data_IF_617077912562
#
_entry.id   IF_617077912562
#
_cell.length_a   1.000
_cell.length_b   1.000
_cell.length_c   1.000
_cell.angle_alpha   90.00
_cell.angle_beta   90.00
_cell.angle_gamma   90.00
#
_symmetry.space_group_name_H-M   'P 1'
#
loop_
_entity.id
_entity.type
_entity.pdbx_description
1 polymer ?
#
# COMPACT_ATOMS: atom_id res chain seq x y z
N UNK A 1 13.91 52.81 64.33
CA UNK A 1 13.08 53.70 63.44
C UNK A 1 13.77 53.23 62.47
N UNK A 2 14.86 52.87 62.33
CA UNK A 2 15.74 52.98 60.79
C UNK A 2 15.82 51.38 60.18
N UNK A 3 15.56 50.75 61.25
CA UNK A 3 14.97 49.19 60.66
C UNK A 3 14.12 48.99 59.44
N UNK A 4 13.05 49.98 59.95
CA UNK A 4 11.80 49.91 59.43
C UNK A 4 11.56 50.60 58.34
N UNK A 5 12.14 51.67 58.00
CA UNK A 5 12.88 52.17 56.15
C UNK A 5 13.16 51.38 55.49
N UNK A 6 14.35 50.93 56.17
CA UNK A 6 15.37 49.87 55.29
C UNK A 6 14.53 48.39 55.19
N UNK A 7 13.43 47.97 55.48
CA UNK A 7 12.57 47.17 55.03
C UNK A 7 11.57 47.21 54.18
N UNK A 8 10.69 48.54 54.35
CA UNK A 8 10.16 49.38 53.44
C UNK A 8 10.76 49.56 52.12
N UNK A 9 11.89 49.98 51.89
CA UNK A 9 12.69 50.07 50.91
C UNK A 9 13.24 48.94 50.26
N UNK A 10 13.37 47.72 50.95
CA UNK A 10 13.34 46.33 50.33
C UNK A 10 12.08 45.49 49.48
N UNK A 11 11.35 46.26 50.28
CA UNK A 11 9.35 45.75 49.85
C UNK A 11 8.78 46.52 48.83
N UNK A 12 9.26 48.07 48.58
CA UNK A 12 8.64 49.04 47.54
C UNK A 12 8.81 48.58 46.14
N UNK A 13 7.99 48.06 46.27
CA UNK A 13 7.55 47.24 44.11
C UNK A 13 7.51 48.21 43.43
N UNK A 14 7.90 49.64 43.88
CA UNK A 14 7.86 51.21 43.20
C UNK A 14 9.07 50.99 42.26
N UNK A 15 9.80 51.03 42.91
CA UNK A 15 11.33 50.09 41.68
C UNK A 15 11.04 49.09 40.55
N UNK A 16 10.44 48.22 41.35
CA UNK A 16 10.54 47.25 40.01
C UNK A 16 9.05 47.25 39.33
N UNK A 17 8.01 48.31 39.33
CA UNK A 17 7.08 48.25 38.63
C UNK A 17 7.64 49.35 37.44
N UNK A 18 7.87 47.99 36.03
CA UNK A 18 7.76 48.62 35.00
C UNK A 18 6.54 49.91 34.94
N UNK A 19 6.79 50.89 34.72
CA UNK A 19 5.88 51.85 34.21
C UNK A 19 5.40 51.45 33.02
N UNK A 20 3.79 51.11 32.82
CA UNK A 20 3.34 50.49 31.87
C UNK A 20 2.92 51.82 31.33
N UNK A 21 4.01 51.68 30.36
CA UNK A 21 3.68 52.78 29.13
C UNK A 21 2.30 52.85 28.84
N UNK A 22 1.47 53.42 29.41
CA UNK A 22 0.13 54.02 28.70
C UNK A 22 0.47 54.35 27.44
N UNK A 23 0.15 53.85 26.17
CA UNK A 23 0.06 54.39 24.94
C UNK A 23 -0.86 55.41 24.84
N UNK A 24 -0.17 56.57 24.68
CA UNK A 24 -1.30 57.50 24.15
C UNK A 24 -2.10 57.31 22.83
N UNK A 25 -3.17 56.43 23.46
CA UNK A 25 -4.24 55.95 22.01
C UNK A 25 -5.02 57.14 21.16
N UNK A 26 -4.27 58.22 21.20
CA UNK A 26 -4.13 58.80 20.07
C UNK A 26 -3.05 59.53 19.22
N UNK A 27 -2.14 58.79 19.15
CA UNK A 27 -0.83 58.83 18.33
C UNK A 27 -1.05 57.62 17.76
N UNK A 28 -1.34 56.77 18.21
CA UNK A 28 -1.29 55.20 17.62
C UNK A 28 -2.65 55.18 17.05
N UNK A 29 -2.72 53.78 15.94
CA UNK A 29 -4.28 54.11 14.69
C UNK A 29 -4.69 52.69 15.45
N UNK A 30 -6.00 53.52 16.01
CA UNK A 30 -7.00 52.65 16.69
C UNK A 30 -7.39 51.72 15.82
N UNK A 31 -7.21 50.45 16.02
CA UNK A 31 -7.42 48.85 15.04
C UNK A 31 -9.20 49.36 15.30
N UNK A 32 -9.60 49.14 14.32
CA UNK A 32 -11.13 48.95 14.40
C UNK A 32 -11.41 47.47 15.71
N UNK A 33 -12.95 48.17 16.00
CA UNK A 33 -13.25 47.16 17.28
C UNK A 33 -13.21 45.46 16.74
N UNK A 34 -13.63 45.65 15.39
CA UNK A 34 -13.92 44.06 14.85
C UNK A 34 -13.08 43.69 14.38
N UNK A 35 -11.56 44.04 13.87
CA UNK A 35 -10.79 43.30 13.62
C UNK A 35 -10.30 42.37 14.55
N UNK A 36 -10.17 40.79 13.57
CA UNK A 36 -9.50 39.92 14.68
C UNK A 36 -8.30 39.78 15.03
N UNK A 37 -8.41 40.22 16.27
CA UNK A 37 -6.51 40.68 16.66
C UNK A 37 -5.75 39.45 17.29
N UNK A 38 -6.41 38.10 16.62
CA UNK A 38 -5.63 36.75 16.70
C UNK A 38 -5.07 36.52 18.07
N UNK A 39 -5.80 37.27 19.15
CA UNK A 39 -5.44 36.95 20.41
C UNK A 39 -6.45 35.62 20.78
N UNK A 40 -5.56 35.18 22.20
CA UNK A 40 -6.41 33.44 22.76
C UNK A 40 -7.24 33.98 23.61
N UNK A 41 -8.80 34.21 23.26
CA UNK A 41 -9.98 33.81 23.86
C UNK A 41 -9.51 32.85 25.12
N UNK A 42 -10.84 32.92 26.24
CA UNK A 42 -10.82 32.38 27.38
C UNK A 42 -12.06 31.75 26.53
N UNK A 43 -12.25 30.16 26.96
CA UNK A 43 -13.09 29.18 26.91
C UNK A 43 -14.60 29.63 27.42
N UNK A 44 -15.27 29.97 26.82
CA UNK A 44 -16.56 30.13 27.64
C UNK A 44 -17.94 29.43 27.52
N UNK A 45 -18.78 29.16 28.65
CA UNK A 45 -19.73 28.21 28.28
C UNK A 45 -20.71 27.84 27.48
N UNK A 46 -20.54 29.12 26.41
CA UNK A 46 -21.36 28.17 25.13
C UNK A 46 -20.34 27.51 23.84
N UNK A 47 -19.10 28.25 24.20
CA UNK A 47 -18.55 27.29 22.91
C UNK A 47 -18.62 25.80 23.70
N UNK A 48 -18.06 25.79 25.10
CA UNK A 48 -17.96 24.59 25.71
C UNK A 48 -19.59 23.77 25.40
N UNK A 49 -20.57 24.08 25.16
CA UNK A 49 -22.02 23.73 25.52
C UNK A 49 -22.16 22.35 24.04
N UNK A 50 -21.26 22.57 22.88
CA UNK A 50 -21.13 21.89 21.37
C UNK A 50 -20.28 20.34 21.69
N UNK A 51 -19.24 20.69 22.87
CA UNK A 51 -18.21 19.46 22.59
C UNK A 51 -17.71 19.16 24.13
N UNK A 52 -17.91 17.93 24.04
CA UNK A 52 -17.69 16.85 25.03
C UNK A 52 -16.18 16.62 25.61
N UNK A 53 -15.36 16.55 26.41
CA UNK A 53 -13.99 15.93 26.80
C UNK A 53 -13.89 14.80 26.39
N UNK A 54 -13.10 14.98 25.23
CA UNK A 54 -12.69 13.71 24.57
C UNK A 54 -12.94 13.57 23.04
N UNK A 55 -13.81 14.46 22.91
CA UNK A 55 -14.87 14.35 21.34
C UNK A 55 -14.31 14.23 20.29
N UNK A 56 -12.53 14.30 20.22
CA UNK A 56 -12.08 14.32 18.95
C UNK A 56 -10.33 13.65 19.53
N UNK A 57 -10.54 13.13 20.41
CA UNK A 57 -8.90 12.20 21.09
C UNK A 57 -9.26 11.16 20.21
N UNK A 58 -8.12 10.61 19.62
CA UNK A 58 -7.99 9.32 18.84
C UNK A 58 -6.07 8.64 19.47
N UNK A 59 -6.50 7.84 19.88
CA UNK A 59 -5.57 6.76 20.20
C UNK A 59 -4.47 6.67 19.35
N UNK A 60 -3.32 6.88 19.52
CA UNK A 60 -2.46 6.56 18.40
C UNK A 60 -1.72 5.49 18.65
N UNK A 61 -2.19 4.35 18.00
CA UNK A 61 -1.55 2.81 17.89
C UNK A 61 0.07 3.47 18.45
N UNK A 62 0.62 2.37 19.31
CA UNK A 62 1.92 2.20 19.30
C UNK A 62 2.86 2.26 18.30
N UNK A 63 3.90 2.93 18.32
CA UNK A 63 5.03 2.66 17.15
C UNK A 63 5.11 1.36 16.52
N UNK A 64 5.16 0.97 15.79
CA UNK A 64 5.31 -0.38 15.16
C UNK A 64 7.15 0.07 14.94
N UNK A 65 7.92 -0.53 16.10
CA UNK A 65 8.87 -0.83 16.01
C UNK A 65 9.14 -2.25 14.55
N UNK A 66 9.80 -1.65 13.25
CA UNK A 66 9.70 -2.25 12.39
C UNK A 66 10.64 -3.76 12.84
N UNK A 67 10.11 -4.30 13.22
CA UNK A 67 10.43 -5.59 13.20
C UNK A 67 9.97 -6.29 11.68
N UNK A 68 10.91 -6.62 10.58
CA UNK A 68 10.41 -7.09 9.82
C UNK A 68 9.68 -8.11 9.96
N UNK A 69 8.43 -8.54 10.13
CA UNK A 69 7.44 -9.55 10.10
C UNK A 69 6.91 -9.09 8.61
N UNK A 70 7.40 -10.40 7.56
CA UNK A 70 7.26 -10.79 6.56
C UNK A 70 5.74 -10.01 6.48
N UNK A 71 5.30 -9.53 5.29
CA UNK A 71 4.26 -8.88 4.28
C UNK A 71 3.24 -9.85 4.12
N UNK A 72 2.42 -10.17 4.76
CA UNK A 72 1.93 -11.14 4.26
C UNK A 72 0.14 -10.10 4.26
N UNK A 73 -0.60 -9.95 3.28
CA UNK A 73 -2.05 -9.44 2.69
C UNK A 73 -2.15 -8.26 3.35
N UNK A 74 -1.39 -7.07 2.40
CA UNK A 74 -2.31 -5.84 1.89
C UNK A 74 -2.00 -5.21 0.37
N UNK A 75 -0.80 -5.75 0.09
CA UNK A 75 -0.35 -5.12 -1.52
C UNK A 75 -0.95 -6.18 -2.46
N UNK A 76 -2.15 -7.50 -2.06
CA UNK A 76 -2.49 -8.45 -2.68
C UNK A 76 -4.50 -8.20 -3.40
N UNK A 77 -4.61 -6.80 -2.60
CA UNK A 77 -6.40 -6.58 -3.17
C UNK A 77 -6.30 -5.03 -4.36
N UNK A 78 -4.90 -3.83 -4.42
CA UNK A 78 -4.90 -3.45 -5.10
C UNK A 78 -4.48 -3.69 -6.42
N UNK A 79 -4.08 -4.47 -6.54
CA UNK A 79 -3.07 -5.88 -8.24
C UNK A 79 -4.33 -6.13 -8.46
N UNK A 80 -5.28 -6.62 -7.45
CA UNK A 80 -6.38 -7.32 -8.44
C UNK A 80 -7.85 -6.45 -8.89
N UNK A 81 -7.73 -5.15 -8.52
CA UNK A 81 -8.96 -4.18 -9.03
C UNK A 81 -9.10 -3.92 -10.15
N UNK A 82 -7.19 -3.71 -10.70
CA UNK A 82 -6.69 -3.45 -12.49
C UNK A 82 -6.61 -4.68 -13.17
N UNK A 83 -7.54 -5.48 -13.03
CA UNK A 83 -8.14 -6.91 -13.89
C UNK A 83 -9.52 -6.20 -14.20
N UNK A 84 -9.33 -5.04 -15.22
CA UNK A 84 -10.55 -5.33 -15.97
C UNK A 84 -11.21 -6.33 -16.49
N UNK A 85 -12.78 -6.03 -16.18
CA UNK A 85 -13.38 -7.51 -16.38
C UNK A 85 -13.24 -7.61 -17.68
N UNK A 86 -12.66 -7.16 -18.93
CA UNK A 86 -12.35 -7.77 -20.24
C UNK A 86 -11.15 -9.32 -20.17
N UNK A 87 -10.70 -9.51 -18.80
CA UNK A 87 -9.95 -10.50 -18.82
C UNK A 87 -10.50 -12.31 -18.43
N UNK A 88 -12.18 -11.87 -18.03
CA UNK A 88 -12.53 -12.77 -17.42
C UNK A 88 -13.70 -13.51 -18.32
N UNK A 89 -13.99 -12.68 -19.72
CA UNK A 89 -14.26 -13.21 -20.96
C UNK A 89 -12.63 -14.04 -21.81
N UNK A 90 -12.41 -15.10 -21.31
CA UNK A 90 -11.33 -16.38 -21.49
C UNK A 90 -11.40 -16.16 -22.72
N UNK A 91 -10.23 -15.99 -23.52
CA UNK A 91 -10.25 -16.37 -25.23
C UNK A 91 -10.35 -17.64 -24.62
N UNK A 92 -11.33 -18.10 -25.26
CA UNK A 92 -12.37 -20.09 -25.12
C UNK A 92 -11.28 -20.75 -26.03
N UNK A 93 -10.02 -21.42 -25.55
CA UNK A 93 -9.17 -22.21 -25.31
C UNK A 93 -7.83 -22.09 -25.10
N UNK A 94 -7.60 -21.28 -23.95
CA UNK A 94 -6.11 -20.92 -23.18
C UNK A 94 -6.19 -21.44 -22.08
N UNK A 95 -5.39 -22.46 -21.27
CA UNK A 95 -5.61 -22.76 -20.44
C UNK A 95 -5.18 -21.53 -19.19
N UNK A 96 -6.06 -21.85 -18.02
CA UNK A 96 -5.86 -20.83 -16.85
C UNK A 96 -5.85 -21.46 -15.52
N UNK A 97 -4.51 -21.03 -15.22
CA UNK A 97 -4.12 -22.50 -13.71
C UNK A 97 -4.83 -21.52 -12.81
N UNK A 98 -5.33 -22.33 -11.64
CA UNK A 98 -6.27 -21.18 -10.79
C UNK A 98 -5.97 -22.14 -9.46
N UNK A 99 -5.25 -22.43 -9.27
CA UNK A 99 -4.82 -22.60 -7.49
C UNK A 99 -3.07 -22.19 -7.81
N UNK A 100 -2.56 -21.74 -6.82
CA UNK A 100 -0.94 -21.52 -7.09
C UNK A 100 -0.05 -22.58 -6.98
N UNK A 101 -0.10 -23.86 -6.69
CA UNK A 101 0.37 -24.90 -7.01
C UNK A 101 0.37 -25.03 -8.29
N UNK A 102 -0.58 -24.87 -9.38
CA UNK A 102 -1.07 -25.21 -10.59
C UNK A 102 0.00 -23.94 -11.69
N UNK A 103 -0.11 -22.94 -10.73
CA UNK A 103 0.38 -21.88 -11.50
C UNK A 103 1.90 -22.35 -11.41
N UNK A 104 2.73 -22.40 -10.59
CA UNK A 104 3.82 -22.63 -10.38
C UNK A 104 4.43 -23.80 -10.88
N UNK A 105 3.94 -24.97 -11.36
CA UNK A 105 4.03 -25.94 -12.42
C UNK A 105 3.99 -25.35 -13.68
N UNK A 106 3.24 -24.89 -14.17
CA UNK A 106 2.78 -24.21 -15.15
C UNK A 106 3.69 -22.90 -16.01
N UNK A 107 4.00 -22.36 -14.61
CA UNK A 107 5.41 -21.40 -14.18
C UNK A 107 6.47 -21.99 -15.26
N UNK A 108 7.03 -23.54 -14.70
CA UNK A 108 8.18 -24.31 -15.45
C UNK A 108 7.81 -24.85 -16.60
N UNK A 109 6.67 -25.46 -16.70
CA UNK A 109 6.12 -25.66 -17.95
C UNK A 109 6.57 -24.63 -19.24
N UNK A 110 6.27 -23.80 -19.11
CA UNK A 110 5.96 -22.53 -20.24
C UNK A 110 7.61 -22.38 -20.30
N UNK A 111 8.95 -22.75 -19.23
CA UNK A 111 9.90 -22.03 -19.33
C UNK A 111 10.69 -23.60 -20.23
N UNK A 112 10.19 -24.49 -20.11
CA UNK A 112 10.74 -25.65 -21.15
C UNK A 112 10.07 -25.22 -22.26
N UNK A 113 8.71 -25.10 -22.50
CA UNK A 113 8.07 -24.80 -24.07
C UNK A 113 9.12 -24.00 -24.61
N UNK A 114 9.46 -22.36 -23.73
CA UNK A 114 10.07 -21.61 -24.68
C UNK A 114 11.75 -21.95 -25.08
N UNK A 115 12.65 -22.84 -23.69
CA UNK A 115 13.77 -23.64 -24.22
C UNK A 115 13.53 -24.61 -25.48
N UNK A 116 12.32 -25.10 -25.90
CA UNK A 116 12.24 -25.70 -27.20
C UNK A 116 11.87 -24.92 -28.31
N UNK A 117 11.18 -24.12 -28.16
CA UNK A 117 10.50 -22.94 -29.21
C UNK A 117 11.28 -21.73 -29.63
N UNK A 118 12.20 -21.46 -28.65
CA UNK A 118 12.75 -20.08 -28.15
C UNK A 118 12.06 -18.75 -28.18
N UNK A 119 12.62 -17.37 -28.12
CA UNK A 119 11.85 -16.55 -28.15
C UNK A 119 10.78 -16.03 -28.65
N UNK A 120 9.54 -16.47 -28.09
CA UNK A 120 8.20 -16.60 -28.75
C UNK A 120 7.44 -15.30 -27.60
N UNK A 121 5.97 -14.84 -28.32
CA UNK A 121 5.26 -13.67 -27.25
C UNK A 121 4.88 -14.86 -26.56
N UNK A 122 4.38 -14.35 -25.32
CA UNK A 122 3.55 -15.04 -24.13
C UNK A 122 2.52 -15.83 -24.68
N UNK A 123 1.60 -15.42 -25.83
CA UNK A 123 0.46 -15.84 -26.34
C UNK A 123 1.01 -17.57 -26.82
N UNK A 124 1.97 -16.76 -27.48
CA UNK A 124 1.76 -18.40 -28.54
C UNK A 124 2.22 -19.15 -27.43
N UNK A 125 3.08 -19.19 -26.68
CA UNK A 125 3.79 -19.77 -25.52
C UNK A 125 2.55 -20.82 -24.79
N UNK A 126 1.52 -19.74 -24.42
CA UNK A 126 0.40 -20.40 -23.49
C UNK A 126 -0.34 -20.67 -24.44
N UNK A 127 -0.63 -20.90 -26.21
CA UNK A 127 -1.54 -21.59 -26.87
C UNK A 127 -0.56 -22.96 -26.95
N UNK A 128 0.50 -23.10 -27.69
CA UNK A 128 1.34 -24.29 -27.23
C UNK A 128 1.12 -25.10 -26.45
N UNK A 129 1.42 -24.82 -25.21
CA UNK A 129 1.23 -25.26 -23.81
C UNK A 129 -0.55 -25.61 -23.87
N UNK A 130 -1.08 -25.32 -24.40
CA UNK A 130 -2.64 -25.76 -24.18
C UNK A 130 -2.54 -27.12 -24.92
N UNK A 131 -2.21 -26.49 -26.13
CA UNK A 131 -2.48 -28.11 -27.47
C UNK A 131 -1.60 -29.21 -26.53
N UNK A 132 -0.44 -29.24 -25.91
CA UNK A 132 0.32 -30.54 -25.22
C UNK A 132 -0.33 -30.65 -24.02
N UNK A 133 -0.73 -29.78 -23.59
CA UNK A 133 -1.55 -30.30 -22.17
C UNK A 133 -2.58 -31.18 -22.63
N UNK A 134 -3.50 -30.80 -23.81
CA UNK A 134 -4.34 -31.42 -24.34
C UNK A 134 -4.17 -32.60 -24.70
N UNK A 135 -2.96 -33.24 -25.54
CA UNK A 135 -2.11 -34.59 -25.95
C UNK A 135 -2.27 -35.47 -24.38
N UNK A 136 -1.47 -34.45 -23.83
CA UNK A 136 -0.91 -35.26 -22.44
C UNK A 136 -2.24 -36.02 -21.80
N UNK A 137 -3.57 -35.24 -21.70
CA UNK A 137 -4.68 -35.16 -20.86
C UNK A 137 -5.45 -36.53 -21.68
N UNK A 138 -5.14 -36.58 -23.14
CA UNK A 138 -6.02 -37.58 -23.52
C UNK A 138 -5.60 -39.07 -22.98
N UNK A 139 -7.09 -39.84 -22.60
CA UNK A 139 -6.64 -40.98 -22.07
C UNK A 139 -6.32 -42.11 -23.00
N UNK A 140 -6.98 -42.49 -24.27
CA UNK A 140 -6.65 -43.07 -25.25
C UNK A 140 -5.76 -43.43 -25.64
N UNK A 141 -4.48 -42.56 -25.56
CA UNK A 141 -3.39 -42.16 -26.14
C UNK A 141 -2.15 -42.97 -25.71
N UNK A 142 -1.10 -43.96 -25.74
CA UNK A 142 -0.18 -44.64 -25.62
C UNK A 142 1.10 -43.49 -25.45
N UNK A 143 1.81 -43.23 -24.17
CA UNK A 143 2.47 -42.29 -23.61
C UNK A 143 3.75 -42.58 -24.79
N UNK A 144 4.03 -43.65 -26.11
CA UNK A 144 4.86 -43.04 -27.25
C UNK A 144 4.11 -42.87 -28.10
N UNK A 145 3.08 -42.63 -28.42
CA UNK A 145 2.62 -42.01 -29.02
C UNK A 145 1.81 -40.35 -29.21
N UNK A 146 1.72 -40.37 -27.72
CA UNK A 146 1.71 -38.73 -27.25
C UNK A 146 3.17 -37.80 -27.34
N UNK A 147 4.30 -38.41 -27.20
CA UNK A 147 5.43 -38.20 -27.56
C UNK A 147 5.56 -37.56 -29.11
N UNK A 148 4.76 -38.80 -30.14
CA UNK A 148 5.23 -38.24 -31.61
C UNK A 148 4.71 -36.94 -31.57
N UNK A 149 3.19 -37.34 -31.11
CA UNK A 149 2.14 -36.34 -31.41
C UNK A 149 3.17 -34.90 -30.99
N UNK A 150 3.31 -35.05 -29.28
CA UNK A 150 4.03 -33.58 -29.14
C UNK A 150 5.33 -33.29 -29.72
N UNK A 151 5.83 -34.26 -30.65
CA UNK A 151 7.41 -33.40 -31.53
C UNK A 151 6.89 -33.10 -32.71
N UNK A 152 5.90 -33.58 -33.29
CA UNK A 152 4.65 -33.56 -34.71
C UNK A 152 4.48 -32.01 -34.67
N UNK A 153 4.04 -31.65 -33.41
CA UNK A 153 3.23 -29.92 -33.00
C UNK A 153 4.83 -28.81 -32.98
N UNK A 154 5.90 -29.35 -32.16
CA UNK A 154 7.28 -28.68 -32.49
C UNK A 154 7.94 -28.45 -33.56
N UNK A 155 8.11 -29.85 -34.13
CA UNK A 155 9.04 -29.89 -35.52
C UNK A 155 9.97 -30.21 -35.33
N UNK A 156 10.16 -30.74 -34.02
CA UNK A 156 11.67 -30.64 -33.31
C UNK A 156 11.71 -31.68 -32.43
N UNK A 157 13.11 -32.55 -32.61
CA UNK A 157 12.99 -33.75 -31.43
C UNK A 157 13.00 -33.23 -30.12
N UNK A 158 12.10 -33.85 -29.31
CA UNK A 158 12.05 -33.66 -27.96
C UNK A 158 12.93 -34.88 -27.26
N UNK A 159 13.81 -34.29 -26.73
CA UNK A 159 14.39 -35.14 -25.77
C UNK A 159 13.60 -36.08 -24.95
N UNK A 160 14.01 -36.94 -24.21
CA UNK A 160 13.45 -38.36 -23.47
C UNK A 160 13.32 -37.71 -22.38
N UNK A 161 14.38 -37.13 -21.59
CA UNK A 161 14.50 -36.11 -20.46
C UNK A 161 13.10 -34.97 -20.31
N UNK A 162 13.18 -34.36 -21.16
CA UNK A 162 12.48 -33.20 -21.09
C UNK A 162 10.88 -33.61 -21.33
N UNK A 163 10.57 -34.56 -22.20
CA UNK A 163 9.20 -35.09 -21.88
C UNK A 163 8.80 -36.13 -20.60
N UNK A 164 9.52 -36.66 -19.87
CA UNK A 164 9.35 -37.38 -18.77
C UNK A 164 8.81 -36.64 -17.56
N UNK A 165 9.88 -35.06 -17.82
CA UNK A 165 9.35 -34.27 -16.64
C UNK A 165 7.99 -33.38 -17.14
N UNK A 166 7.40 -33.61 -18.32
CA UNK A 166 6.19 -32.98 -18.43
C UNK A 166 5.17 -33.38 -18.10
N UNK A 167 5.46 -35.26 -18.06
CA UNK A 167 4.54 -36.25 -17.72
C UNK A 167 4.25 -36.64 -16.46
#
# INVERSE_FOLDING_TARGET
>A
MTDQIARSQQYEYRQNSNLVLSVDYNLTDRRARDEPTGEVMPLTKDLLRGSKMGDKYRRTAVPAEKKASKGKSRDREDIREQKTAVDEVGIAGIYKPRTQETRNTFEVFLSLIQEIIGDQPREILHGASHEILLILKSDSIREKEKKKEAEDLFFNKIDRRTFCFIN
#
